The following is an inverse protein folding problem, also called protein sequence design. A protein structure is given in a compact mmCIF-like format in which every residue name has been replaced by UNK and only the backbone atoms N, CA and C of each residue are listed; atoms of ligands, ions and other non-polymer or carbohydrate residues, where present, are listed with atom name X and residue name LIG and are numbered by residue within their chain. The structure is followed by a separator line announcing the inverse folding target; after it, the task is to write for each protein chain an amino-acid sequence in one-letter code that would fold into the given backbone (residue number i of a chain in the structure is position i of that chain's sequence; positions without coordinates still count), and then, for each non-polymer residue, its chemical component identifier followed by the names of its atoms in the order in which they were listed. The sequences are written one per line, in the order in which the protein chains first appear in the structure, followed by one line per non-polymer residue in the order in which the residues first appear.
data_IF_300727453379
#
_entry.id   IF_300727453379
#
_cell.length_a   1.000
_cell.length_b   1.000
_cell.length_c   1.000
_cell.angle_alpha   90.00
_cell.angle_beta   90.00
_cell.angle_gamma   90.00
#
_symmetry.space_group_name_H-M   'P 1'
#
loop_
_entity.id
_entity.type
_entity.pdbx_description
1 polymer ?
#
# COMPACT_ATOMS: atom_id res chain seq x y z
N UNK A 1 -8.14 -2.57 -46.22
CA UNK A 1 -7.19 -1.06 -46.03
C UNK A 1 -7.89 -0.92 -44.86
N UNK A 2 -6.79 -0.97 -43.69
CA UNK A 2 -6.73 -0.90 -42.00
C UNK A 2 -5.60 -1.17 -41.42
N UNK A 3 -4.59 -1.10 -42.19
CA UNK A 3 -3.21 -1.48 -41.42
C UNK A 3 -2.43 -0.63 -41.03
N UNK A 4 -2.45 0.90 -41.28
CA UNK A 4 -1.40 1.66 -41.08
C UNK A 4 -1.93 2.43 -39.11
N UNK A 5 -2.87 2.28 -38.78
CA UNK A 5 -3.49 2.84 -37.38
C UNK A 5 -2.74 1.99 -36.34
N UNK A 6 -2.92 0.82 -36.55
CA UNK A 6 -2.02 -0.14 -34.99
C UNK A 6 -1.19 0.52 -35.24
N UNK A 7 0.34 0.47 -36.35
CA UNK A 7 1.40 0.89 -36.45
C UNK A 7 1.78 2.06 -35.43
N UNK A 8 1.04 3.30 -35.43
CA UNK A 8 1.06 4.86 -35.14
C UNK A 8 0.87 4.57 -33.50
N UNK A 9 -0.26 3.90 -33.03
CA UNK A 9 -0.32 3.46 -31.76
C UNK A 9 1.13 2.96 -31.08
N UNK A 10 1.55 1.72 -31.71
CA UNK A 10 2.63 1.03 -31.26
C UNK A 10 4.04 2.10 -30.94
N UNK A 11 4.31 2.61 -31.85
CA UNK A 11 5.55 3.77 -32.20
C UNK A 11 5.39 4.65 -30.89
N UNK A 12 4.04 5.58 -30.50
CA UNK A 12 3.25 6.11 -29.26
C UNK A 12 3.35 5.40 -28.13
N UNK A 13 3.46 4.31 -27.95
CA UNK A 13 3.66 3.41 -26.80
C UNK A 13 4.69 3.46 -26.48
N UNK A 14 5.74 3.22 -27.53
CA UNK A 14 6.99 3.05 -27.35
C UNK A 14 8.08 4.20 -26.62
N UNK A 15 7.22 5.63 -27.25
CA UNK A 15 7.49 6.66 -26.91
C UNK A 15 7.47 7.02 -25.74
N UNK A 16 6.69 6.57 -24.65
CA UNK A 16 6.15 6.60 -23.55
C UNK A 16 7.21 5.88 -22.36
N UNK A 17 7.96 5.07 -22.89
CA UNK A 17 9.07 4.23 -21.95
C UNK A 17 10.12 4.92 -21.89
N UNK A 18 10.18 5.76 -21.28
CA UNK A 18 11.12 6.32 -20.72
C UNK A 18 12.16 4.84 -19.62
N UNK A 19 13.15 4.95 -20.48
CA UNK A 19 13.95 4.04 -19.62
C UNK A 19 14.79 4.73 -18.64
N UNK A 20 14.12 4.74 -16.99
CA UNK A 20 14.46 6.05 -15.94
C UNK A 20 15.79 5.06 -15.15
N UNK A 21 16.95 5.71 -15.73
CA UNK A 21 18.24 5.30 -15.02
C UNK A 21 17.75 5.55 -13.61
N UNK A 22 17.28 4.07 -13.10
CA UNK A 22 17.55 4.14 -11.27
C UNK A 22 18.80 3.70 -10.98
N UNK A 23 19.80 4.99 -11.15
CA UNK A 23 21.10 5.18 -10.86
C UNK A 23 21.25 5.26 -9.30
N UNK A 24 21.55 4.04 -8.88
CA UNK A 24 21.42 4.16 -7.26
C UNK A 24 22.10 5.40 -6.88
N UNK A 25 21.56 5.98 -5.81
CA UNK A 25 22.27 7.31 -5.40
C UNK A 25 23.81 6.81 -4.63
N UNK A 26 24.91 7.12 -4.62
CA UNK A 26 25.94 7.15 -4.16
C UNK A 26 26.00 7.96 -3.14
N UNK A 27 24.71 7.25 -2.14
CA UNK A 27 24.72 7.96 -0.92
C UNK A 27 26.01 7.38 -0.26
N UNK A 28 26.91 8.82 0.83
CA UNK A 28 27.64 8.53 1.64
C UNK A 28 26.89 7.46 2.69
N UNK A 29 27.81 6.46 3.02
CA UNK A 29 27.17 5.50 3.73
C UNK A 29 27.26 5.71 5.15
N UNK A 30 27.73 6.74 5.62
CA UNK A 30 28.03 6.96 7.12
C UNK A 30 26.43 7.77 7.20
N UNK A 31 25.53 8.17 6.39
CA UNK A 31 24.05 8.93 7.17
C UNK A 31 23.46 7.76 7.14
N UNK A 32 23.29 6.76 5.86
CA UNK A 32 22.62 5.72 5.88
C UNK A 32 22.78 4.77 7.43
N UNK A 33 23.83 4.63 7.36
CA UNK A 33 24.10 3.93 9.35
C UNK A 33 24.26 4.28 10.61
N UNK A 34 23.98 5.95 10.39
CA UNK A 34 23.40 6.70 11.73
C UNK A 34 22.04 6.65 11.23
N UNK A 35 21.20 7.13 10.57
CA UNK A 35 20.01 6.81 10.54
C UNK A 35 19.49 5.26 11.27
N UNK A 36 19.81 4.17 10.66
CA UNK A 36 19.90 2.58 10.94
C UNK A 36 20.06 2.55 12.46
N UNK A 37 20.83 2.90 12.91
CA UNK A 37 21.18 2.63 14.71
C UNK A 37 20.64 3.88 15.06
N UNK A 38 20.20 4.68 14.72
CA UNK A 38 19.09 5.27 15.64
C UNK A 38 17.80 4.89 15.72
N UNK A 39 17.27 4.30 14.87
CA UNK A 39 15.98 3.59 14.45
C UNK A 39 16.29 2.47 15.14
N UNK A 40 16.83 1.89 15.27
CA UNK A 40 17.41 0.47 16.17
C UNK A 40 17.19 0.47 17.56
N UNK A 41 17.96 2.00 18.21
CA UNK A 41 18.38 1.74 19.26
C UNK A 41 16.81 2.76 19.74
N UNK A 42 15.72 3.04 18.94
CA UNK A 42 14.27 3.99 19.40
C UNK A 42 13.67 2.54 19.79
N UNK A 43 13.71 1.67 18.78
CA UNK A 43 12.77 0.14 18.62
C UNK A 43 13.45 -0.37 20.13
N UNK A 44 14.68 -0.96 20.40
CA UNK A 44 14.78 -1.74 21.65
C UNK A 44 14.85 -0.17 22.84
N UNK A 45 14.71 0.24 23.01
CA UNK A 45 14.28 1.22 23.42
C UNK A 45 12.77 0.98 24.33
N UNK A 46 11.85 0.63 23.80
CA UNK A 46 10.42 0.62 23.94
C UNK A 46 10.04 -1.10 24.05
N UNK A 47 11.02 -2.00 23.83
CA UNK A 47 10.54 -3.59 23.85
C UNK A 47 10.14 -3.80 25.37
N UNK A 48 10.26 -3.34 26.31
CA UNK A 48 10.10 -4.18 27.32
C UNK A 48 8.63 -3.12 27.56
N UNK A 49 7.99 -2.29 26.90
CA UNK A 49 6.38 -1.62 26.96
C UNK A 49 5.69 -2.25 25.95
N UNK A 50 5.96 -2.70 25.32
CA UNK A 50 4.69 -3.36 24.21
C UNK A 50 3.87 -4.00 24.83
N UNK A 51 2.94 -4.04 24.45
CA UNK A 51 1.35 -4.82 24.58
C UNK A 51 2.14 -6.64 24.42
N UNK A 52 1.73 -7.45 24.68
CA UNK A 52 1.28 -8.43 23.62
C UNK A 52 0.91 -8.51 22.57
N UNK A 53 2.23 -9.43 21.41
CA UNK A 53 2.00 -9.49 19.83
C UNK A 53 0.56 -10.42 20.18
N UNK A 54 0.24 -10.00 18.61
CA UNK A 54 -1.46 -10.11 18.18
C UNK A 54 -2.32 -9.15 18.78
N UNK A 55 -2.32 -8.62 20.15
CA UNK A 55 -3.21 -7.92 20.76
C UNK A 55 -4.03 -6.89 19.52
N UNK A 56 -4.98 -6.21 20.26
CA UNK A 56 -5.85 -4.87 20.07
C UNK A 56 -5.04 -3.62 20.85
N UNK A 57 -4.40 -3.99 21.23
CA UNK A 57 -4.24 -3.24 22.65
C UNK A 57 -2.52 -2.15 22.14
N UNK A 58 -2.21 -3.74 21.27
CA UNK A 58 -0.56 -3.70 20.64
C UNK A 58 -1.01 -2.89 19.20
N UNK A 59 -1.85 -3.16 18.88
CA UNK A 59 -2.68 -2.21 17.24
C UNK A 59 -2.49 -0.80 17.71
N UNK A 60 -2.73 -0.28 18.95
CA UNK A 60 -3.42 1.02 19.34
C UNK A 60 -1.87 1.42 19.77
N UNK A 61 -1.11 0.64 20.52
CA UNK A 61 0.28 1.15 21.06
C UNK A 61 1.08 1.28 19.75
N UNK A 62 0.91 0.61 18.79
CA UNK A 62 2.08 0.77 17.76
C UNK A 62 1.41 1.92 16.79
N UNK A 63 0.65 2.31 16.76
CA UNK A 63 0.28 3.35 15.99
C UNK A 63 0.68 5.16 16.56
N UNK A 64 0.38 4.87 18.35
CA UNK A 64 0.81 5.90 19.12
C UNK A 64 2.39 5.81 19.13
N UNK A 65 3.03 5.02 19.21
CA UNK A 65 3.96 4.78 19.04
C UNK A 65 4.88 5.24 18.04
N UNK A 66 4.33 5.20 16.93
CA UNK A 66 4.76 5.66 15.59
C UNK A 66 5.05 7.32 15.71
N UNK A 67 4.11 7.87 16.24
CA UNK A 67 3.72 9.00 16.21
C UNK A 67 4.45 10.01 17.80
N UNK A 68 4.71 8.61 18.52
CA UNK A 68 5.23 9.72 19.19
C UNK A 68 6.33 10.99 19.57
N UNK A 69 6.64 11.49 20.39
CA UNK A 69 7.87 12.63 20.13
C UNK A 69 9.20 12.11 20.53
N UNK A 70 10.23 12.10 19.65
CA UNK A 70 11.51 11.42 19.30
C UNK A 70 11.28 10.51 18.56
N UNK A 71 10.18 9.91 17.92
CA UNK A 71 10.68 8.98 16.90
C UNK A 71 9.55 9.88 15.38
N UNK A 72 10.08 11.13 15.32
CA UNK A 72 9.70 11.96 14.02
C UNK A 72 10.43 11.37 12.63
N UNK A 73 11.99 10.95 12.72
CA UNK A 73 12.84 9.89 11.66
C UNK A 73 11.81 8.86 11.69
N UNK A 74 11.20 8.05 12.55
CA UNK A 74 10.60 6.89 11.85
C UNK A 74 9.16 7.27 11.16
N UNK A 75 8.34 8.44 12.25
CA UNK A 75 7.17 8.52 11.21
C UNK A 75 7.29 9.49 9.50
N UNK A 76 8.52 10.30 9.75
CA UNK A 76 9.03 10.18 8.61
C UNK A 76 9.25 9.21 7.63
N UNK A 77 9.93 8.32 7.59
CA UNK A 77 10.16 6.97 7.03
C UNK A 77 9.08 6.26 6.66
N UNK A 78 8.22 5.65 7.55
CA UNK A 78 6.95 5.15 7.67
C UNK A 78 6.38 6.33 6.38
N UNK A 79 5.75 7.42 6.19
CA UNK A 79 5.14 8.62 5.71
C UNK A 79 5.78 8.44 4.09
N UNK A 80 6.87 8.15 3.85
CA UNK A 80 7.87 8.22 2.90
C UNK A 80 7.50 7.00 1.78
N UNK A 81 7.60 5.78 2.99
CA UNK A 81 7.39 4.74 2.19
C UNK A 81 6.16 4.24 1.85
N UNK A 82 4.98 4.73 2.54
CA UNK A 82 3.27 4.78 2.36
C UNK A 82 3.04 5.62 0.94
N UNK A 83 3.83 6.94 0.73
CA UNK A 83 3.57 8.17 -0.38
C UNK A 83 4.38 6.69 -1.41
N UNK A 84 5.37 6.40 -1.64
CA UNK A 84 6.11 5.98 -2.43
C UNK A 84 5.06 4.54 -2.72
N UNK A 85 4.84 3.54 -2.15
CA UNK A 85 4.10 2.52 -2.61
C UNK A 85 2.59 3.19 -3.13
N UNK A 86 2.10 3.78 -2.49
CA UNK A 86 0.67 4.35 -3.00
C UNK A 86 0.75 4.96 -4.34
N UNK A 87 1.98 6.13 -4.82
CA UNK A 87 2.54 6.23 -5.99
C UNK A 87 2.76 5.87 -7.08
N UNK A 88 2.84 4.49 -7.27
CA UNK A 88 4.04 3.16 -7.80
C UNK A 88 2.56 3.09 -9.27
N UNK A 89 3.09 3.56 -10.06
CA UNK A 89 1.97 2.74 -10.81
C UNK A 89 1.69 1.17 -11.51
N UNK A 90 0.64 1.62 -11.68
CA UNK A 90 0.44 -0.10 -12.07
C UNK A 90 -0.34 -0.30 -13.11
N UNK A 91 -0.91 -1.27 -13.78
CA UNK A 91 -1.23 -1.94 -15.35
C UNK A 91 -2.42 -2.63 -14.70
N UNK A 92 -3.32 -2.76 -16.04
CA UNK A 92 -4.61 -3.89 -15.95
C UNK A 92 -4.28 -4.53 -17.10
N UNK A 93 -4.09 -6.04 -17.27
CA UNK A 93 -4.59 -6.86 -18.16
C UNK A 93 -5.47 -7.84 -18.05
N UNK A 94 -5.67 -7.75 -19.18
CA UNK A 94 -6.40 -8.85 -20.04
C UNK A 94 -7.27 -8.34 -21.64
N UNK A 95 -8.90 -8.60 -21.86
CA UNK A 95 -9.76 -7.91 -22.55
C UNK A 95 -9.48 -6.46 -22.53
N UNK A 96 -9.41 -5.85 -23.56
CA UNK A 96 -9.39 -4.57 -23.74
C UNK A 96 -10.68 -3.62 -22.99
N UNK A 97 -11.76 -4.29 -23.28
CA UNK A 97 -13.34 -3.70 -22.58
C UNK A 97 -13.16 -3.54 -21.07
N UNK A 98 -12.67 -4.94 -20.49
CA UNK A 98 -12.71 -5.44 -19.10
C UNK A 98 -11.62 -4.43 -17.96
N UNK A 99 -10.57 -4.91 -19.23
CA UNK A 99 -9.57 -3.60 -18.52
C UNK A 99 -9.36 -2.23 -18.64
N UNK A 100 -10.34 -1.55 -19.17
CA UNK A 100 -11.00 0.02 -19.08
C UNK A 100 -11.82 -0.27 -18.00
N UNK A 101 -12.94 -1.07 -17.86
CA UNK A 101 -14.21 -0.78 -16.55
C UNK A 101 -12.52 -1.10 -15.34
N UNK A 102 -11.72 -1.79 -15.24
CA UNK A 102 -11.27 -1.95 -14.20
C UNK A 102 -10.20 -1.04 -13.66
N UNK A 103 -10.03 -0.10 -15.01
CA UNK A 103 -8.77 0.57 -14.51
C UNK A 103 -9.72 2.07 -13.74
N UNK A 104 -11.13 2.32 -14.58
CA UNK A 104 -12.03 3.33 -13.94
C UNK A 104 -12.75 3.23 -12.90
N UNK A 105 -12.71 1.81 -12.24
CA UNK A 105 -13.47 1.37 -11.04
C UNK A 105 -12.16 1.86 -10.08
N UNK A 106 -10.62 1.05 -10.31
CA UNK A 106 -9.95 1.32 -9.43
C UNK A 106 -9.02 2.83 -9.27
N UNK A 107 -9.55 3.84 -10.47
CA UNK A 107 -9.09 5.07 -10.17
C UNK A 107 -10.16 6.21 -9.19
N UNK A 108 -11.41 5.69 -9.94
CA UNK A 108 -12.80 6.43 -9.22
C UNK A 108 -13.62 5.84 -8.62
N UNK A 109 -13.44 4.71 -8.04
CA UNK A 109 -14.50 4.57 -7.62
C UNK A 109 -14.26 3.68 -6.43
N UNK A 110 -13.09 2.83 -6.09
CA UNK A 110 -12.92 2.12 -4.98
C UNK A 110 -12.83 3.23 -3.86
N UNK A 111 -12.51 2.62 -2.25
CA UNK A 111 -12.54 3.44 -1.10
C UNK A 111 -14.03 4.56 -1.11
N UNK A 112 -15.04 4.08 -1.84
CA UNK A 112 -16.06 4.89 -1.83
C UNK A 112 -15.90 6.25 -2.16
N UNK A 113 -14.89 6.63 -3.53
CA UNK A 113 -14.53 7.19 -4.33
C UNK A 113 -13.67 8.12 -4.13
N UNK A 114 -12.71 7.37 -2.89
CA UNK A 114 -11.47 8.24 -2.56
C UNK A 114 -9.99 7.87 -3.90
N UNK A 115 -10.10 6.77 -4.22
CA UNK A 115 -9.65 6.20 -5.37
C UNK A 115 -8.57 5.46 -5.01
N UNK A 116 -7.72 5.08 -5.90
CA UNK A 116 -6.47 3.97 -6.06
C UNK A 116 -5.55 4.68 -5.00
N UNK A 117 -4.98 5.71 -5.02
CA UNK A 117 -4.04 6.29 -4.23
C UNK A 117 -4.27 6.33 -2.53
N UNK A 118 -5.30 6.76 -2.54
CA UNK A 118 -5.97 6.71 -1.07
C UNK A 118 -5.78 5.42 -0.13
N UNK A 119 -6.43 4.44 -0.56
CA UNK A 119 -6.97 3.68 -0.86
C UNK A 119 -5.80 2.19 -0.23
N UNK A 120 -5.26 3.03 -1.74
CA UNK A 120 -3.43 2.11 -0.92
C UNK A 120 -2.93 2.53 0.02
N UNK A 121 -2.90 3.83 0.14
CA UNK A 121 -2.13 4.57 1.11
C UNK A 121 -2.94 4.29 2.80
N UNK A 122 -4.13 3.72 2.98
CA UNK A 122 -4.42 3.65 4.02
C UNK A 122 -4.32 1.76 4.46
N UNK A 123 -4.12 1.26 3.52
CA UNK A 123 -3.86 -0.13 3.42
C UNK A 123 -2.38 -0.26 4.08
N UNK A 124 -1.32 0.32 3.64
CA UNK A 124 -0.09 0.26 3.45
C UNK A 124 0.19 1.22 4.64
N UNK A 125 -0.23 2.09 5.49
CA UNK A 125 -0.29 2.46 6.47
C UNK A 125 -0.56 1.49 7.57
N UNK A 126 -1.89 0.54 7.28
CA UNK A 126 -2.46 -0.65 8.55
C UNK A 126 -1.56 -1.21 8.90
N UNK A 127 -1.23 -1.40 7.23
CA UNK A 127 0.33 -3.11 6.83
C UNK A 127 1.12 -2.68 7.76
N UNK A 128 2.00 -1.63 7.87
CA UNK A 128 3.47 -1.22 8.73
C UNK A 128 2.85 -0.37 10.28
N UNK A 129 2.05 0.20 10.46
CA UNK A 129 1.64 0.84 11.80
C UNK A 129 0.91 -0.08 12.38
N UNK A 130 0.54 -1.18 12.47
CA UNK A 130 -0.57 -2.14 13.25
C UNK A 130 0.43 -3.64 13.43
N UNK A 131 0.00 -4.42 14.04
CA UNK A 131 0.56 -5.96 14.31
C UNK A 131 -0.56 -6.56 13.62
N UNK A 132 -1.38 -6.35 13.64
CA UNK A 132 -2.76 -7.55 12.92
C UNK A 132 -2.27 -6.78 11.26
N UNK A 133 -1.96 -6.15 10.83
CA UNK A 133 -1.39 -5.81 9.38
C UNK A 133 -2.45 -4.56 8.75
N UNK A 134 -3.16 -4.84 7.81
CA UNK A 134 -4.11 -4.61 6.51
C UNK A 134 -4.94 -5.21 6.01
N UNK A 135 -6.34 -4.91 6.11
CA UNK A 135 -6.94 -5.92 5.54
C UNK A 135 -7.97 -5.22 4.46
N UNK A 136 -7.95 -5.89 3.74
CA UNK A 136 -8.79 -5.46 2.64
C UNK A 136 -10.37 -6.19 2.61
N UNK A 137 -11.34 -5.75 1.87
CA UNK A 137 -12.77 -6.35 1.40
C UNK A 137 -12.53 -6.44 0.05
N UNK A 138 -13.27 -7.83 -0.84
CA UNK A 138 -13.13 -7.53 -2.05
C UNK A 138 -14.68 -7.67 -2.16
N UNK A 139 -14.92 -6.12 -2.97
CA UNK A 139 -16.23 -6.05 -2.96
C UNK A 139 -16.79 -6.23 -4.33
N UNK A 140 -17.84 -6.70 -4.18
CA UNK A 140 -18.40 -8.14 -5.51
C UNK A 140 -20.31 -7.18 -5.73
N UNK A 141 -20.56 -7.37 -6.85
CA UNK A 141 -22.17 -7.43 -7.00
C UNK A 141 -23.23 -7.52 -6.10
N UNK A 142 -22.95 -8.85 -5.31
CA UNK A 142 -23.67 -9.64 -4.54
C UNK A 142 -23.11 -9.88 -2.99
N UNK A 143 -23.31 -9.73 -1.64
CA UNK A 143 -23.09 -10.75 -0.33
C UNK A 143 -23.24 -11.26 -0.29
N UNK A 144 -24.11 -11.93 -1.02
CA UNK A 144 -24.60 -13.86 -1.20
C UNK A 144 -23.81 -14.61 -2.38
N UNK A 145 -23.22 -14.16 -3.04
CA UNK A 145 -22.18 -14.60 -4.33
C UNK A 145 -21.10 -14.39 -4.66
N UNK A 146 -20.36 -15.65 -3.67
CA UNK A 146 -18.50 -15.22 -3.72
C UNK A 146 -18.30 -15.94 -4.95
N UNK A 147 -18.71 -16.12 -5.59
CA UNK A 147 -18.05 -16.75 -6.70
C UNK A 147 -17.99 -15.69 -7.95
N UNK A 148 -18.05 -14.61 -8.27
CA UNK A 148 -18.87 -13.51 -8.93
C UNK A 148 -17.92 -13.06 -9.10
N UNK A 149 -17.44 -12.04 -10.36
CA UNK A 149 -16.59 -11.06 -10.33
C UNK A 149 -16.18 -10.31 -9.29
N UNK A 150 -14.86 -9.97 -8.61
CA UNK A 150 -14.41 -8.58 -7.56
C UNK A 150 -14.82 -7.36 -8.66
N UNK A 151 -15.60 -6.71 -8.11
CA UNK A 151 -15.82 -5.61 -8.87
C UNK A 151 -14.31 -4.28 -7.98
N UNK A 152 -13.68 -4.55 -7.06
CA UNK A 152 -12.51 -3.70 -6.65
C UNK A 152 -12.75 -4.20 -5.12
N UNK A 153 -11.58 -3.50 -4.10
CA UNK A 153 -11.65 -3.79 -2.61
C UNK A 153 -11.70 -2.29 -2.21
N UNK A 154 -11.77 -2.66 -0.81
CA UNK A 154 -12.27 -1.54 0.04
C UNK A 154 -11.42 -2.10 1.56
N UNK A 155 -10.49 -1.39 1.48
CA UNK A 155 -9.44 -1.15 3.16
C UNK A 155 -10.54 -1.12 4.20
N UNK A 156 -10.50 -2.00 5.04
CA UNK A 156 -10.90 -2.00 6.24
C UNK A 156 -10.68 -2.01 7.17
N UNK A 157 -10.99 -1.02 8.55
CA UNK A 157 -11.22 -0.61 9.70
C UNK A 157 -10.79 -2.23 10.47
N UNK A 158 -9.38 -2.15 11.09
CA UNK A 158 -9.06 -2.89 11.39
C UNK A 158 -8.67 -3.69 12.83
N UNK A 159 -9.64 -2.51 13.33
CA UNK A 159 -10.23 -2.09 14.98
C UNK A 159 -10.91 -2.79 15.11
N UNK A 160 -12.18 -3.08 13.92
CA UNK A 160 -13.56 -3.88 14.13
C UNK A 160 -13.13 -5.45 13.29
N UNK A 161 -11.70 -5.27 12.60
CA UNK A 161 -11.68 -6.90 12.56
C UNK A 161 -11.46 -7.59 13.19
N UNK A 162 -11.51 -9.03 12.87
CA UNK A 162 -10.72 -10.32 14.10
C UNK A 162 -10.41 -11.31 13.10
N UNK A 163 -9.59 -12.08 13.36
CA UNK A 163 -9.16 -13.66 12.30
C UNK A 163 -10.29 -14.39 12.93
N UNK A 164 -10.43 -15.13 11.91
CA UNK A 164 -11.84 -16.02 12.39
C UNK A 164 -11.10 -17.38 11.70
N UNK A 165 -10.02 -17.60 11.71
CA UNK A 165 -9.46 -18.39 11.44
C UNK A 165 -8.52 -19.33 12.96
N UNK A 166 -8.68 -20.12 13.31
CA UNK A 166 -8.29 -20.80 14.71
C UNK A 166 -6.83 -20.17 14.45
N UNK A 167 -6.52 -19.39 15.78
CA UNK A 167 -4.87 -19.10 15.72
C UNK A 167 -4.81 -20.38 16.81
N UNK A 168 -3.90 -20.98 16.43
CA UNK A 168 -3.11 -22.06 17.82
C UNK A 168 -2.23 -21.33 18.13
#
# INVERSE_FOLDING_TARGET
MSTSNTRALSEEARASVQDVDHGRPDGETGTVEAVQNAILWTIEAQRDRAPAYWSRQRDAWMVDWLKSSGNDMLAGAHSTLVSKIASTNFYVEGPLSLALLYLDILLHRIGWGAGWQDEISAWVDAFLSRDFGGTLECLRTSRTDYTGPSLGFAHMDESKCSPTGIPE
#
